data_IF_204677192090
#
_entry.id   IF_204677192090
#
_cell.length_a   1.000
_cell.length_b   1.000
_cell.length_c   1.000
_cell.angle_alpha   90.00
_cell.angle_beta   90.00
_cell.angle_gamma   90.00
#
_symmetry.space_group_name_H-M   'P 1'
#
loop_
_entity.id
_entity.type
_entity.pdbx_description
1 polymer ?
#
# COMPACT_ATOMS: atom_id res chain seq x y z
N UNK A 1 24.95 34.20 10.25
CA UNK A 1 25.73 32.21 9.70
C UNK A 1 24.93 31.83 8.69
N UNK A 2 25.37 31.08 7.75
CA UNK A 2 24.66 30.56 7.06
C UNK A 2 24.05 29.49 7.54
N UNK A 3 22.75 28.91 8.10
CA UNK A 3 22.12 27.79 7.97
C UNK A 3 22.59 26.71 6.61
N UNK A 4 23.55 26.26 6.85
CA UNK A 4 23.79 24.93 5.96
C UNK A 4 23.01 23.89 5.88
N UNK A 5 21.95 24.09 5.14
CA UNK A 5 21.04 22.94 4.22
C UNK A 5 21.53 21.60 4.47
N UNK A 6 22.08 20.84 5.51
CA UNK A 6 22.79 19.58 5.47
C UNK A 6 21.97 19.28 4.46
N UNK A 7 22.53 17.91 3.50
CA UNK A 7 21.72 17.33 2.73
C UNK A 7 22.33 15.84 3.04
N UNK A 8 22.12 15.46 3.92
CA UNK A 8 21.70 14.11 4.60
C UNK A 8 21.89 13.18 3.04
N UNK A 9 23.44 12.47 3.37
CA UNK A 9 23.50 11.93 2.75
C UNK A 9 22.73 10.42 2.58
N UNK A 10 22.42 10.05 1.04
CA UNK A 10 21.49 8.18 0.89
C UNK A 10 22.12 7.37 1.91
N UNK A 11 21.77 6.98 2.86
CA UNK A 11 21.83 5.75 3.94
C UNK A 11 21.31 4.87 3.00
N UNK A 12 21.86 3.97 3.19
CA UNK A 12 21.59 2.24 3.30
C UNK A 12 21.39 1.74 4.48
N UNK A 13 19.96 1.52 4.30
CA UNK A 13 19.30 0.37 5.65
C UNK A 13 19.49 -0.90 5.05
N UNK A 14 19.46 -1.84 5.53
CA UNK A 14 19.28 -3.02 5.37
C UNK A 14 17.90 -3.40 5.91
N UNK A 15 16.93 -3.60 5.18
CA UNK A 15 15.69 -3.74 5.35
C UNK A 15 15.57 -5.63 4.90
N UNK A 16 15.00 -6.09 6.03
CA UNK A 16 14.91 -8.03 5.73
C UNK A 16 13.89 -8.09 5.06
N UNK A 17 13.68 -8.92 3.77
CA UNK A 17 12.90 -9.27 2.88
C UNK A 17 11.89 -9.84 3.48
N UNK A 18 11.44 -10.63 4.79
CA UNK A 18 10.77 -11.48 5.58
C UNK A 18 10.08 -10.18 6.32
N UNK A 19 10.41 -9.06 6.41
CA UNK A 19 9.51 -7.92 7.04
C UNK A 19 8.90 -7.46 5.59
N UNK A 20 9.36 -6.87 4.78
CA UNK A 20 8.82 -6.39 3.61
C UNK A 20 7.69 -7.77 3.13
N UNK A 21 7.75 -8.74 3.38
CA UNK A 21 6.40 -10.00 2.52
C UNK A 21 5.70 -9.82 3.51
N UNK A 22 5.93 -10.15 5.01
CA UNK A 22 5.15 -9.51 6.00
C UNK A 22 4.15 -8.58 5.27
N UNK A 23 4.35 -7.16 5.35
CA UNK A 23 4.30 -6.16 5.07
C UNK A 23 3.30 -6.41 3.48
N UNK A 24 3.74 -6.94 2.64
CA UNK A 24 3.34 -7.20 1.49
C UNK A 24 2.38 -8.00 1.40
N UNK A 25 2.12 -9.27 2.30
CA UNK A 25 0.91 -10.40 2.00
C UNK A 25 -0.27 -9.14 3.36
N UNK A 26 0.30 -8.26 3.86
CA UNK A 26 -0.95 -7.59 4.44
C UNK A 26 -1.61 -5.95 3.92
N UNK A 27 -0.77 -5.99 2.81
CA UNK A 27 -1.33 -4.82 1.65
C UNK A 27 -2.40 -5.78 0.46
N UNK A 28 -1.91 -6.65 0.37
CA UNK A 28 -3.05 -7.41 -0.27
C UNK A 28 -4.52 -8.29 0.37
N UNK A 29 -4.34 -8.39 1.72
CA UNK A 29 -5.62 -8.72 2.11
C UNK A 29 -5.83 -7.48 2.74
N UNK A 30 -5.57 -6.20 2.47
CA UNK A 30 -6.26 -4.87 2.87
C UNK A 30 -7.10 -4.96 1.26
N UNK A 31 -6.14 -4.98 0.27
CA UNK A 31 -6.65 -4.95 -1.26
C UNK A 31 -8.57 -5.54 -1.29
N UNK A 32 -7.99 -7.36 -1.48
CA UNK A 32 -8.74 -8.19 -1.39
C UNK A 32 -9.94 -7.71 -0.59
N UNK A 33 -9.89 -7.18 0.93
CA UNK A 33 -11.24 -6.75 1.70
C UNK A 33 -11.83 -5.71 1.49
N UNK A 34 -11.24 -4.64 0.72
CA UNK A 34 -11.36 -3.44 0.13
C UNK A 34 -12.68 -3.58 -1.15
N UNK A 35 -11.82 -4.29 -2.27
CA UNK A 35 -12.93 -5.20 -3.22
C UNK A 35 -14.14 -5.66 -2.28
N UNK A 36 -13.95 -6.47 -1.73
CA UNK A 36 -15.01 -7.64 -1.14
C UNK A 36 -16.09 -6.43 -0.42
N UNK A 37 -15.43 -5.51 0.27
CA UNK A 37 -16.59 -5.11 0.85
C UNK A 37 -17.31 -3.68 -0.48
N UNK A 38 -16.76 -3.55 -1.58
CA UNK A 38 -17.44 -2.74 -2.51
C UNK A 38 -18.28 -3.60 -3.14
N UNK A 39 -18.14 -5.31 -3.48
CA UNK A 39 -19.05 -5.64 -3.83
C UNK A 39 -20.05 -5.82 -3.03
N UNK A 40 -20.01 -6.14 -1.28
CA UNK A 40 -21.17 -6.30 -0.70
C UNK A 40 -21.78 -4.78 -0.91
N UNK A 41 -21.08 -3.80 -0.91
CA UNK A 41 -22.13 -2.63 -1.17
C UNK A 41 -22.78 -2.31 -2.66
N UNK A 42 -22.36 -3.32 -3.05
CA UNK A 42 -23.46 -3.19 -4.17
C UNK A 42 -24.78 -4.39 -4.79
N UNK A 43 -24.57 -5.11 -3.49
CA UNK A 43 -25.95 -5.89 -2.74
C UNK A 43 -27.11 -5.35 -2.25
N UNK A 44 -26.75 -4.10 -1.69
CA UNK A 44 -27.42 -3.21 -0.92
C UNK A 44 -28.41 -2.50 -1.53
N UNK A 45 -30.08 -2.92 -1.39
CA UNK A 45 -30.85 -1.73 -2.36
C UNK A 45 -31.35 -1.32 -1.51
N UNK A 46 -31.82 0.64 -1.78
CA UNK A 46 -32.31 1.13 -0.65
C UNK A 46 -32.98 1.98 -2.13
N UNK A 47 -34.32 2.42 -1.84
CA UNK A 47 -35.34 3.38 -2.02
C UNK A 47 -35.00 5.05 -2.19
N UNK A 48 -33.93 5.45 -0.96
CA UNK A 48 -33.70 6.60 -0.77
C UNK A 48 -32.44 6.72 -1.46
N UNK A 49 -32.78 7.92 -2.12
CA UNK A 49 -31.67 8.67 -3.39
C UNK A 49 -30.45 9.04 -2.71
N UNK A 50 -30.42 10.03 -1.62
CA UNK A 50 -29.29 10.16 -0.98
C UNK A 50 -28.45 8.81 -0.40
N UNK A 51 -29.03 8.07 0.17
CA UNK A 51 -28.27 6.39 0.36
C UNK A 51 -27.80 5.75 -0.53
N UNK A 52 -28.46 6.23 -2.12
CA UNK A 52 -27.82 5.44 -2.80
C UNK A 52 -26.86 6.56 -3.35
N UNK A 53 -26.39 7.36 -3.43
CA UNK A 53 -25.75 8.48 -3.36
C UNK A 53 -24.00 7.83 -2.69
N UNK A 54 -24.35 7.58 -1.21
CA UNK A 54 -23.32 7.83 -0.44
C UNK A 54 -23.19 6.57 -0.33
N UNK A 55 -23.71 5.03 -0.66
CA UNK A 55 -23.52 3.78 -1.27
C UNK A 55 -21.94 4.09 -2.27
N UNK A 56 -22.55 4.49 -3.09
CA UNK A 56 -21.69 4.77 -4.43
C UNK A 56 -20.69 5.42 -4.38
N UNK A 57 -20.46 6.25 -3.42
CA UNK A 57 -19.51 7.03 -3.35
C UNK A 57 -18.64 5.98 -2.59
N UNK A 58 -18.83 5.13 -1.55
CA UNK A 58 -18.06 4.86 -0.21
C UNK A 58 -17.74 3.40 -1.50
N UNK A 59 -18.35 3.31 -2.10
CA UNK A 59 -17.76 2.03 -3.23
C UNK A 59 -16.72 2.59 -4.15
N UNK A 60 -16.64 3.36 -4.45
CA UNK A 60 -15.89 4.26 -5.34
C UNK A 60 -14.59 4.47 -4.29
N UNK A 61 -14.28 4.93 -2.84
CA UNK A 61 -13.41 4.72 -2.53
C UNK A 61 -12.93 4.01 -1.91
N UNK A 62 -13.60 2.49 -1.56
CA UNK A 62 -13.03 1.58 -1.46
C UNK A 62 -12.09 0.69 -2.54
N UNK A 63 -12.93 1.14 -3.35
CA UNK A 63 -11.89 0.47 -4.90
C UNK A 63 -10.92 0.81 -5.52
N UNK A 64 -10.67 2.21 -5.72
CA UNK A 64 -9.55 3.35 -5.12
C UNK A 64 -8.34 3.03 -4.49
N UNK A 65 -8.90 2.88 -3.09
CA UNK A 65 -7.93 2.32 -1.92
C UNK A 65 -7.56 1.02 -2.22
N UNK A 66 -8.03 -0.04 -3.38
CA UNK A 66 -7.73 -1.20 -3.20
C UNK A 66 -6.67 -1.36 -4.32
N UNK A 67 -7.01 -0.80 -5.39
CA UNK A 67 -5.92 -0.07 -6.77
C UNK A 67 -4.93 -0.01 -6.06
N UNK A 68 -4.69 1.37 -5.42
CA UNK A 68 -3.92 1.82 -4.81
C UNK A 68 -2.95 0.75 -3.49
N UNK A 69 -3.49 -0.35 -2.82
CA UNK A 69 -2.99 -1.01 -2.05
C UNK A 69 -1.69 -2.30 -3.11
N UNK A 70 -2.85 -2.52 -4.31
CA UNK A 70 -2.32 -3.15 -5.51
C UNK A 70 -0.85 -2.90 -5.86
N UNK A 71 -0.66 -1.35 -6.18
CA UNK A 71 0.03 -0.77 -6.53
C UNK A 71 1.67 -0.90 -5.73
N UNK A 72 0.86 -0.31 -4.59
CA UNK A 72 1.62 -0.63 -2.78
C UNK A 72 2.56 -1.75 -2.67
N UNK A 73 1.91 -3.06 -3.18
CA UNK A 73 2.06 -4.56 -3.62
C UNK A 73 2.95 -4.84 -4.43
N UNK A 74 2.81 -4.25 -5.96
CA UNK A 74 3.68 -4.58 -6.87
C UNK A 74 4.84 -3.90 -6.34
N UNK A 75 5.12 -3.21 -6.00
CA UNK A 75 6.24 -2.13 -5.51
C UNK A 75 7.37 -2.71 -4.41
N UNK A 76 6.35 -3.06 -3.51
CA UNK A 76 7.30 -4.22 -2.01
C UNK A 76 7.55 -5.60 -2.63
N UNK A 77 6.59 -6.07 -3.99
CA UNK A 77 7.51 -7.33 -4.28
C UNK A 77 8.85 -7.12 -5.22
N UNK A 78 8.80 -5.97 -5.85
CA UNK A 78 10.00 -5.56 -6.51
C UNK A 78 11.31 -5.88 -5.71
N UNK A 79 10.97 -4.94 -4.48
CA UNK A 79 11.89 -4.73 -3.53
C UNK A 79 12.38 -6.38 -3.12
N UNK A 80 11.53 -6.66 -2.57
CA UNK A 80 11.73 -8.56 -2.03
C UNK A 80 12.55 -9.13 -2.83
N UNK A 81 12.21 -9.10 -4.30
CA UNK A 81 13.12 -9.85 -4.87
C UNK A 81 14.57 -9.53 -5.29
N UNK A 82 15.01 -8.02 -4.51
CA UNK A 82 16.06 -7.65 -4.89
C UNK A 82 17.30 -8.51 -4.15
N UNK A 83 18.38 -8.75 -5.22
CA UNK A 83 19.22 -9.68 -4.54
C UNK A 83 20.38 -9.21 -3.28
N UNK A 84 19.91 -9.62 -2.03
CA UNK A 84 21.00 -9.38 -0.67
C UNK A 84 22.21 -8.70 -0.81
N UNK A 85 22.23 -7.39 -0.69
CA UNK A 85 23.03 -7.08 -0.94
C UNK A 85 24.14 -7.13 0.73
N UNK A 86 25.22 -7.99 -0.11
CA UNK A 86 26.62 -8.21 1.43
C UNK A 86 26.98 -6.93 1.57
N UNK A 87 26.65 -6.50 2.80
CA UNK A 87 27.14 -4.81 3.36
C UNK A 87 28.68 -5.80 3.28
N UNK A 88 29.65 -5.29 2.55
CA UNK A 88 31.22 -5.54 2.53
C UNK A 88 30.98 -4.78 4.03
N UNK A 89 31.46 -5.20 4.72
CA UNK A 89 32.88 -4.67 5.99
C UNK A 89 33.68 -3.74 5.76
N UNK A 90 33.32 -2.42 4.89
CA UNK A 90 34.08 -1.04 5.01
C UNK A 90 34.85 -1.13 6.48
N UNK A 91 35.82 -1.33 6.78
CA UNK A 91 37.11 -1.39 7.48
C UNK A 91 37.21 0.11 7.81
#
# INVERSE_FOLDING_TARGET
>A
MPQSNEVLEPRLVPVDSYYLSVIDDRIQDLSNDAESLAMALNAIHTDDDASKGVIVAIRSALLANGELASIVSEMLSGLILLPEIKVNDYE
#
